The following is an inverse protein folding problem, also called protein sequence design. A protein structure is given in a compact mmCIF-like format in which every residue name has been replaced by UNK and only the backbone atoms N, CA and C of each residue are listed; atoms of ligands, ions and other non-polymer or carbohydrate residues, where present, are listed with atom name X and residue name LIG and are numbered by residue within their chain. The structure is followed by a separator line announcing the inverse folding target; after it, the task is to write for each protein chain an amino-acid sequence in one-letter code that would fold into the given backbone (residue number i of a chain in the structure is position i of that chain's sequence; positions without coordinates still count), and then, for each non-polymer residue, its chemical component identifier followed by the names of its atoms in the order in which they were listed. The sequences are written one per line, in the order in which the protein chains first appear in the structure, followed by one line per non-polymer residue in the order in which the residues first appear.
data_IF_985043997966
#
_entry.id   IF_985043997966
#
_cell.length_a   1.000
_cell.length_b   1.000
_cell.length_c   1.000
_cell.angle_alpha   90.00
_cell.angle_beta   90.00
_cell.angle_gamma   90.00
#
_symmetry.space_group_name_H-M   'P 1'
#
loop_
_entity.id
_entity.type
_entity.pdbx_description
1 polymer ?
#
# COMPACT_ATOMS: atom_id res chain seq x y z
N UNK A 1 -13.59 -9.93 4.89
CA UNK A 1 -13.17 -9.45 3.88
C UNK A 1 -13.42 -10.32 2.99
N UNK A 2 -13.28 -9.74 1.41
CA UNK A 2 -13.22 -10.10 0.51
C UNK A 2 -12.07 -10.04 -0.43
N UNK A 3 -10.98 -10.94 -0.29
CA UNK A 3 -9.72 -10.87 -1.27
C UNK A 3 -9.54 -11.52 -2.04
N UNK A 4 -8.67 -10.90 -3.28
CA UNK A 4 -8.76 -11.79 -4.59
C UNK A 4 -6.71 -11.87 -4.95
N UNK A 5 -6.11 -10.71 -3.59
CA UNK A 5 -4.61 -11.03 -4.04
C UNK A 5 -3.79 -11.27 -2.57
N UNK A 6 -2.66 -11.89 -2.46
CA UNK A 6 -2.28 -12.12 -1.74
C UNK A 6 -1.82 -11.06 -0.87
N UNK A 7 -1.96 -9.47 -1.30
CA UNK A 7 -1.41 -8.34 -1.04
C UNK A 7 -1.95 -7.70 -0.05
N UNK A 8 -3.55 -8.32 -0.17
CA UNK A 8 -5.09 -8.07 0.41
C UNK A 8 -4.45 -8.56 2.08
N UNK A 9 -4.05 -9.40 2.82
CA UNK A 9 -3.30 -9.89 4.13
C UNK A 9 -3.01 -8.27 4.61
N UNK A 10 -1.58 -8.01 4.22
CA UNK A 10 -1.01 -7.51 4.65
C UNK A 10 -2.07 -5.76 5.15
N UNK A 11 -3.04 -5.55 3.51
CA UNK A 11 -3.67 -4.33 3.90
C UNK A 11 -5.16 -4.58 5.18
N UNK A 12 -5.68 -5.53 4.68
CA UNK A 12 -6.71 -5.51 5.25
C UNK A 12 -6.34 -5.87 7.49
N UNK A 13 -5.18 -6.60 7.82
CA UNK A 13 -5.02 -6.80 8.93
C UNK A 13 -5.21 -6.17 10.16
N UNK A 14 -4.66 -4.86 9.85
CA UNK A 14 -4.79 -3.55 10.89
C UNK A 14 -6.00 -3.10 10.78
N UNK A 15 -6.83 -3.67 9.65
CA UNK A 15 -8.57 -3.08 10.01
C UNK A 15 -9.25 -4.67 10.85
N UNK A 16 -8.81 -5.52 10.81
CA UNK A 16 -9.00 -7.01 11.55
C UNK A 16 -8.76 -6.43 13.10
N UNK A 17 -7.47 -6.12 13.61
CA UNK A 17 -7.14 -5.79 14.60
C UNK A 17 -8.26 -4.76 15.46
N UNK A 18 -8.64 -3.58 14.82
CA UNK A 18 -9.37 -2.83 15.05
C UNK A 18 -10.71 -3.39 15.35
N UNK A 19 -11.48 -3.81 14.55
CA UNK A 19 -12.74 -4.66 14.47
C UNK A 19 -12.72 -5.98 15.69
N UNK A 20 -11.67 -6.75 16.04
CA UNK A 20 -11.44 -7.30 16.99
C UNK A 20 -11.24 -6.69 18.35
N UNK A 21 -10.55 -6.00 18.48
CA UNK A 21 -10.49 -4.58 19.48
C UNK A 21 -11.91 -4.20 19.74
N UNK A 22 -12.61 -4.32 19.11
CA UNK A 22 -13.88 -3.61 19.40
C UNK A 22 -15.10 -4.92 19.75
N UNK A 23 -14.66 -5.78 19.72
CA UNK A 23 -15.30 -7.06 19.78
C UNK A 23 -16.01 -7.86 18.83
N UNK A 24 -16.03 -7.13 17.69
CA UNK A 24 -16.80 -7.64 16.64
C UNK A 24 -16.21 -8.55 16.04
N UNK A 25 -16.75 -9.46 14.66
CA UNK A 25 -16.28 -10.74 14.21
C UNK A 25 -15.80 -10.05 13.05
N UNK A 26 -14.74 -10.88 12.73
CA UNK A 26 -14.12 -11.26 10.98
C UNK A 26 -14.33 -12.48 10.37
N UNK A 27 -14.16 -12.59 9.42
CA UNK A 27 -14.14 -13.79 8.54
C UNK A 27 -13.48 -13.06 7.20
N UNK A 28 -13.27 -14.29 6.48
CA UNK A 28 -11.95 -13.94 5.20
C UNK A 28 -13.04 -14.82 3.91
N UNK A 29 -12.96 -14.06 3.01
CA UNK A 29 -13.64 -14.77 1.50
C UNK A 29 -12.49 -14.48 0.77
N UNK A 30 -11.74 -16.07 0.01
CA UNK A 30 -10.53 -16.04 -0.78
C UNK A 30 -11.20 -16.26 -2.11
N UNK A 31 -10.77 -15.07 -3.09
CA UNK A 31 -11.62 -15.19 -4.50
C UNK A 31 -10.54 -16.05 -5.05
N UNK A 32 -10.76 -16.89 -5.55
CA UNK A 32 -9.89 -18.02 -6.69
C UNK A 32 -8.16 -18.23 -6.06
N UNK A 33 -7.81 -19.51 -7.09
CA UNK A 33 -6.84 -20.40 -6.62
C UNK A 33 -5.34 -19.72 -6.20
N UNK A 34 -5.66 -18.04 -6.74
CA UNK A 34 -4.56 -17.41 -6.58
C UNK A 34 -3.85 -16.97 -5.58
N UNK A 35 -4.59 -17.06 -4.52
CA UNK A 35 -4.93 -16.19 -3.24
C UNK A 35 -4.38 -17.63 -2.43
N UNK A 36 -3.22 -17.54 -2.14
CA UNK A 36 -2.48 -18.90 -1.08
C UNK A 36 -3.04 -18.67 0.47
N UNK A 37 -4.10 -19.59 0.50
CA UNK A 37 -4.36 -20.01 2.28
C UNK A 37 -3.47 -20.15 3.52
N UNK A 38 -2.13 -20.47 2.58
CA UNK A 38 -1.01 -20.62 3.95
C UNK A 38 -1.19 -19.36 5.00
N UNK A 39 -1.47 -18.18 4.05
CA UNK A 39 -1.23 -16.87 4.74
C UNK A 39 -2.33 -16.91 6.12
N UNK A 40 -3.29 -17.46 5.79
CA UNK A 40 -4.17 -17.28 7.32
C UNK A 40 -3.50 -17.48 8.27
N UNK A 41 -3.99 -16.87 9.61
CA UNK A 41 -3.08 -17.20 10.61
C UNK A 41 -4.29 -18.35 11.30
N UNK A 42 -3.83 -19.02 12.12
CA UNK A 42 -4.41 -20.33 12.77
C UNK A 42 -6.16 -19.31 13.71
N UNK A 43 -6.07 -18.23 13.90
CA UNK A 43 -7.05 -17.66 14.78
C UNK A 43 -8.22 -17.05 13.63
N UNK A 44 -7.66 -16.74 12.08
CA UNK A 44 -8.70 -16.07 10.62
C UNK A 44 -9.49 -17.03 10.95
N UNK A 45 -10.77 -16.77 10.45
CA UNK A 45 -12.24 -17.48 10.02
C UNK A 45 -12.16 -17.52 8.61
N UNK A 46 -11.56 -18.62 8.24
CA UNK A 46 -11.66 -18.79 6.61
C UNK A 46 -13.59 -19.11 6.16
N UNK A 47 -14.27 -18.46 5.18
CA UNK A 47 -15.34 -18.76 4.30
C UNK A 47 -14.91 -19.70 3.27
N UNK A 48 -15.23 -20.51 3.54
CA UNK A 48 -15.06 -21.62 1.83
C UNK A 48 -15.91 -21.38 0.61
N UNK A 49 -17.01 -20.89 0.74
CA UNK A 49 -18.01 -20.65 -0.35
C UNK A 49 -18.34 -19.55 -0.34
N UNK A 50 -19.23 -19.22 -1.43
CA UNK A 50 -20.43 -18.51 -1.35
C UNK A 50 -21.90 -18.47 -0.01
N UNK A 51 -22.35 -19.30 -0.32
CA UNK A 51 -23.28 -20.12 0.65
C UNK A 51 -22.35 -19.95 2.25
N UNK A 52 -21.66 -19.93 2.88
CA UNK A 52 -21.17 -20.00 3.91
C UNK A 52 -20.78 -18.13 3.91
N UNK A 53 -20.23 -17.20 3.36
CA UNK A 53 -20.70 -15.61 3.11
C UNK A 53 -21.92 -15.53 3.19
N UNK A 54 -22.83 -16.09 2.55
CA UNK A 54 -24.24 -15.40 2.61
C UNK A 54 -24.86 -15.87 3.74
N UNK A 55 -24.51 -17.35 4.21
CA UNK A 55 -24.61 -18.05 5.65
C UNK A 55 -24.52 -16.76 7.13
N UNK A 56 -23.09 -16.45 6.71
CA UNK A 56 -22.68 -15.36 8.04
C UNK A 56 -23.41 -14.23 7.97
N UNK A 57 -23.79 -13.67 7.20
CA UNK A 57 -24.42 -12.54 6.81
C UNK A 57 -23.79 -11.30 7.47
N UNK A 58 -22.45 -11.02 6.99
CA UNK A 58 -21.68 -9.37 7.31
C UNK A 58 -22.39 -8.45 6.98
N UNK A 59 -22.37 -7.81 8.09
CA UNK A 59 -23.20 -6.44 7.75
C UNK A 59 -22.44 -5.56 7.12
N UNK A 60 -21.16 -5.50 7.22
CA UNK A 60 -20.30 -5.05 6.09
C UNK A 60 -18.92 -5.85 5.34
N UNK A 61 -18.59 -5.61 4.14
CA UNK A 61 -17.88 -6.26 3.55
C UNK A 61 -16.45 -5.19 3.01
N UNK A 62 -15.70 -5.33 3.85
CA UNK A 62 -14.24 -4.49 3.10
C UNK A 62 -13.09 -5.15 2.07
N UNK A 63 -12.84 -4.38 0.85
CA UNK A 63 -12.61 -5.02 0.06
C UNK A 63 -11.05 -3.96 -0.78
N UNK A 64 -9.77 -4.33 -0.60
CA UNK A 64 -8.87 -3.93 -1.40
C UNK A 64 -8.82 -3.68 -2.70
N UNK A 65 -9.27 -5.05 -3.15
CA UNK A 65 -9.57 -4.35 -4.80
C UNK A 65 -10.92 -3.87 -5.65
N UNK A 66 -10.60 -3.97 -7.02
CA UNK A 66 -11.64 -2.98 -7.52
C UNK A 66 -13.07 -3.60 -7.88
N UNK A 67 -13.29 -4.48 -7.79
CA UNK A 67 -14.50 -5.48 -7.76
C UNK A 67 -15.08 -6.59 -6.54
N UNK A 68 -16.23 -6.71 -6.75
CA UNK A 68 -16.59 -7.75 -5.55
C UNK A 68 -18.10 -8.36 -6.01
N UNK A 69 -18.67 -9.40 -6.01
CA UNK A 69 -19.89 -9.89 -6.19
C UNK A 69 -20.95 -8.82 -5.70
N UNK A 70 -22.10 -8.44 -6.64
CA UNK A 70 -23.32 -8.17 -6.10
C UNK A 70 -23.99 -9.19 -4.87
N UNK A 71 -24.25 -10.65 -5.14
CA UNK A 71 -25.12 -10.99 -4.51
C UNK A 71 -24.16 -11.72 -2.87
N UNK A 72 -23.29 -10.99 -3.13
CA UNK A 72 -22.69 -11.51 -1.52
C UNK A 72 -23.36 -9.81 -0.33
N UNK A 73 -23.97 -10.57 0.81
CA UNK A 73 -24.92 -9.33 1.85
C UNK A 73 -23.84 -8.27 2.23
N UNK A 74 -24.50 -7.25 2.95
CA UNK A 74 -23.63 -6.27 3.08
C UNK A 74 -23.68 -5.58 2.61
N UNK A 75 -22.80 -4.23 3.11
CA UNK A 75 -22.03 -2.95 2.35
C UNK A 75 -21.07 -3.41 2.34
N UNK A 76 -21.05 -2.70 0.84
CA UNK A 76 -19.37 -3.25 0.76
C UNK A 76 -18.51 -1.46 0.40
N UNK A 77 -17.53 -1.80 1.14
CA UNK A 77 -16.57 -1.05 1.73
C UNK A 77 -15.24 -0.78 0.95
N UNK A 78 -14.73 -0.18 -0.44
CA UNK A 78 -13.81 -0.38 -0.78
C UNK A 78 -12.66 0.13 -0.09
N UNK A 79 -11.14 -0.15 -0.13
CA UNK A 79 -10.59 0.45 1.09
C UNK A 79 -8.88 0.46 0.11
N UNK A 80 -8.96 0.65 -1.28
CA UNK A 80 -8.03 0.44 -1.99
C UNK A 80 -6.69 -0.81 -1.83
N UNK A 81 -5.91 -0.97 -2.78
CA UNK A 81 -4.82 -1.74 -2.55
C UNK A 81 -3.52 -0.79 -2.87
N UNK A 82 -3.18 0.43 -2.92
CA UNK A 82 -2.51 0.97 -3.30
C UNK A 82 -2.39 2.50 -3.29
N UNK A 83 -1.09 3.59 -3.47
CA UNK A 83 -1.83 4.93 -3.78
C UNK A 83 -1.94 5.19 -5.44
N UNK A 84 -2.29 6.26 -5.58
CA UNK A 84 -2.87 6.40 -6.91
C UNK A 84 -1.09 6.42 -7.30
N UNK A 85 -0.64 5.59 -9.02
CA UNK A 85 0.85 5.71 -9.80
C UNK A 85 -0.15 6.47 -10.80
N UNK A 86 -0.74 6.77 -10.90
CA UNK A 86 -1.32 8.02 -12.59
C UNK A 86 -1.68 6.42 -13.93
N UNK A 87 -1.57 5.55 -13.23
CA UNK A 87 -1.62 4.47 -14.08
C UNK A 87 -3.00 4.17 -15.20
N UNK A 88 -2.81 4.33 -16.21
CA UNK A 88 -4.04 4.77 -17.46
C UNK A 88 -4.48 3.23 -17.81
N UNK A 89 -5.37 3.70 -18.24
CA UNK A 89 -6.33 2.30 -18.24
C UNK A 89 -6.19 2.21 -19.88
N UNK A 90 -6.93 0.82 -21.07
CA UNK A 90 -6.71 1.16 -22.20
C UNK A 90 -7.52 2.68 -22.75
N UNK A 91 -8.38 2.99 -21.87
CA UNK A 91 -9.07 4.31 -22.86
C UNK A 91 -8.71 5.39 -22.46
N UNK A 92 -7.10 5.41 -21.72
CA UNK A 92 -6.18 6.62 -21.49
C UNK A 92 -6.89 7.01 -20.31
N UNK A 93 -7.69 6.75 -19.61
CA UNK A 93 -8.11 7.59 -17.92
C UNK A 93 -7.23 6.94 -16.96
N UNK A 94 -7.12 7.72 -15.90
CA UNK A 94 -6.45 6.50 -14.63
C UNK A 94 -7.67 5.61 -14.39
N UNK A 95 -6.82 4.38 -14.09
CA UNK A 95 -7.57 3.40 -13.54
C UNK A 95 -8.37 3.56 -12.43
N UNK A 96 -7.15 4.09 -11.11
CA UNK A 96 -7.75 4.56 -10.03
C UNK A 96 -9.10 5.14 -9.40
N UNK A 97 -9.59 6.06 -10.69
CA UNK A 97 -10.32 6.18 -10.66
C UNK A 97 -11.66 6.23 -11.38
N UNK A 98 -11.87 4.86 -11.88
CA UNK A 98 -12.65 4.02 -12.50
C UNK A 98 -13.86 3.57 -11.95
N UNK A 99 -14.56 3.78 -11.80
CA UNK A 99 -16.43 3.70 -10.81
C UNK A 99 -16.81 2.30 -11.15
N UNK A 100 -16.30 1.60 -11.24
CA UNK A 100 -16.98 0.01 -11.53
C UNK A 100 -18.71 -0.25 -10.95
N UNK A 101 -19.19 0.72 -10.16
CA UNK A 101 -20.47 0.29 -9.70
C UNK A 101 -20.44 -0.68 -8.30
N UNK A 102 -19.86 -0.97 -7.85
CA UNK A 102 -19.55 -2.20 -6.74
C UNK A 102 -20.35 -1.56 -5.14
N UNK A 103 -19.07 -0.70 -5.15
CA UNK A 103 -19.03 0.01 -3.53
C UNK A 103 -20.90 0.76 -3.31
N UNK A 104 -20.81 0.66 -1.70
CA UNK A 104 -21.35 1.41 -1.22
C UNK A 104 -20.48 3.10 -0.64
N UNK A 105 -19.42 2.65 0.01
CA UNK A 105 -18.41 3.23 0.19
C UNK A 105 -16.90 3.28 -0.31
N UNK A 106 -16.27 4.03 -0.15
CA UNK A 106 -14.98 4.51 -0.61
C UNK A 106 -14.06 5.03 0.47
N UNK A 107 -13.07 4.63 0.91
CA UNK A 107 -12.54 5.02 2.06
C UNK A 107 -11.16 5.00 1.49
N UNK A 108 -10.96 6.62 0.76
CA UNK A 108 -9.64 7.19 0.28
C UNK A 108 -8.70 7.89 1.34
N UNK A 109 -7.46 7.83 0.17
CA UNK A 109 -6.58 7.80 1.19
C UNK A 109 -5.86 9.32 2.10
N UNK A 110 -6.30 10.66 0.99
CA UNK A 110 -6.20 11.77 0.98
C UNK A 110 -6.59 12.81 0.03
N UNK A 111 -6.51 13.86 0.08
CA UNK A 111 -6.93 15.10 -0.52
C UNK A 111 -6.84 14.79 -2.27
N UNK A 112 -5.67 14.11 -2.84
CA UNK A 112 -5.33 14.22 -4.06
C UNK A 112 -6.08 12.85 -4.77
N UNK A 113 -6.68 11.85 -3.96
CA UNK A 113 -7.44 11.06 -4.29
C UNK A 113 -8.89 11.41 -3.50
N UNK A 114 -9.38 11.95 -2.70
CA UNK A 114 -10.86 11.96 -2.20
C UNK A 114 -11.52 13.01 -2.95
N UNK A 115 -10.52 14.17 -3.15
CA UNK A 115 -11.42 15.42 -3.62
C UNK A 115 -11.92 14.69 -5.38
N UNK A 116 -11.22 13.89 -6.13
CA UNK A 116 -11.80 13.39 -7.49
C UNK A 116 -13.36 12.00 -7.19
N UNK A 117 -12.93 11.64 -6.07
CA UNK A 117 -13.64 10.47 -5.97
C UNK A 117 -15.31 11.42 -5.64
N UNK A 118 -15.35 12.51 -4.51
CA UNK A 118 -16.33 13.76 -4.27
C UNK A 118 -16.97 13.69 -5.64
N UNK A 119 -16.34 14.27 -6.61
CA UNK A 119 -16.73 14.37 -8.05
C UNK A 119 -17.61 13.20 -8.63
N UNK A 120 -16.83 12.40 -8.81
CA UNK A 120 -17.06 11.06 -9.22
C UNK A 120 -18.65 10.56 -8.26
N UNK A 121 -18.82 11.05 -7.17
CA UNK A 121 -19.96 10.53 -6.25
C UNK A 121 -21.24 11.38 -6.53
N UNK A 122 -20.86 12.55 -6.93
CA UNK A 122 -22.12 13.55 -7.06
C UNK A 122 -22.31 13.09 -8.53
N UNK A 123 -21.44 12.72 -9.64
CA UNK A 123 -21.89 12.18 -10.95
C UNK A 123 -22.65 11.35 -10.65
N UNK A 124 -22.48 10.01 -10.15
CA UNK A 124 -22.65 8.24 -9.93
C UNK A 124 -23.88 8.28 -8.92
N UNK A 125 -23.94 9.02 -7.79
CA UNK A 125 -24.61 9.35 -7.15
C UNK A 125 -25.09 7.44 -6.13
N UNK A 126 -24.23 6.76 -6.52
CA UNK A 126 -24.48 5.88 -6.36
C UNK A 126 -23.51 4.85 -4.92
N UNK A 127 -23.13 5.67 -4.56
CA UNK A 127 -21.92 5.43 -3.75
C UNK A 127 -21.27 6.69 -2.58
N UNK A 128 -20.64 6.97 -1.60
CA UNK A 128 -20.64 7.82 -0.94
C UNK A 128 -18.71 8.19 -0.67
N UNK A 129 -18.13 8.72 -0.29
CA UNK A 129 -17.03 8.64 -0.38
C UNK A 129 -16.57 9.40 1.44
N UNK A 130 -15.30 8.86 2.04
CA UNK A 130 -14.97 9.24 3.40
C UNK A 130 -12.94 9.56 2.74
N UNK A 131 -12.70 10.56 3.47
CA UNK A 131 -11.10 10.45 3.46
C UNK A 131 -11.01 9.47 5.22
N UNK A 132 -10.55 8.40 5.39
CA UNK A 132 -9.74 7.75 5.82
C UNK A 132 -8.86 7.83 6.30
N UNK A 133 -7.68 7.96 5.48
CA UNK A 133 -6.18 7.52 5.66
C UNK A 133 -5.87 6.05 4.53
N UNK A 134 -5.28 5.44 4.51
CA UNK A 134 -4.58 4.09 4.61
C UNK A 134 -4.52 3.25 5.52
N UNK A 135 -5.31 2.44 5.95
CA UNK A 135 -5.41 1.05 7.20
C UNK A 135 -3.83 0.39 7.02
N UNK A 136 -3.21 0.10 6.04
CA UNK A 136 -2.30 -0.65 5.24
C UNK A 136 -0.90 0.31 6.07
N UNK A 137 -0.93 1.43 5.95
CA UNK A 137 0.18 2.07 6.73
C UNK A 137 0.17 2.45 8.45
N UNK A 138 -1.31 2.22 8.90
CA UNK A 138 -1.29 2.23 9.76
C UNK A 138 0.03 1.42 11.04
N UNK A 139 0.32 0.62 11.06
CA UNK A 139 1.62 -0.27 11.70
C UNK A 139 2.70 0.58 11.36
N UNK A 140 2.91 1.24 10.23
CA UNK A 140 3.87 2.22 9.63
C UNK A 140 4.72 3.43 10.64
N UNK A 141 3.08 3.68 11.22
CA UNK A 141 3.54 5.10 12.34
C UNK A 141 3.49 4.54 13.87
N UNK A 142 3.46 3.38 14.41
CA UNK A 142 3.89 2.33 15.17
C UNK A 142 5.43 2.64 15.57
N UNK A 143 6.35 3.53 16.28
CA UNK A 143 7.26 4.10 16.51
C UNK A 143 8.10 3.38 17.67
N UNK A 144 6.73 2.90 18.56
CA UNK A 144 7.46 2.29 19.72
C UNK A 144 8.47 1.46 20.15
N UNK A 145 8.62 0.55 19.21
CA UNK A 145 9.86 -0.47 19.22
C UNK A 145 10.87 0.10 18.04
N UNK A 146 11.46 1.07 17.85
CA UNK A 146 12.70 1.47 17.34
C UNK A 146 13.54 2.12 18.36
N UNK A 147 14.81 1.52 18.28
CA UNK A 147 16.12 1.90 18.48
C UNK A 147 16.46 2.80 17.93
N UNK A 148 16.94 3.70 18.47
CA UNK A 148 17.51 4.80 17.65
C UNK A 148 19.18 4.43 17.28
N UNK A 149 19.56 4.52 16.31
CA UNK A 149 21.21 4.05 15.22
C UNK A 149 21.95 4.87 16.21
N UNK A 150 23.37 4.57 16.25
CA UNK A 150 24.46 4.96 16.40
C UNK A 150 25.11 5.71 15.09
N UNK A 151 24.56 5.55 13.96
CA UNK A 151 25.16 5.85 12.83
C UNK A 151 23.92 5.95 11.97
N UNK A 152 23.93 7.32 11.22
CA UNK A 152 22.68 7.33 9.93
C UNK A 152 22.41 5.97 9.51
N UNK A 153 21.14 5.29 9.23
CA UNK A 153 21.43 4.04 8.51
C UNK A 153 20.13 4.18 6.73
N UNK A 154 20.78 3.65 5.79
CA UNK A 154 20.91 3.84 4.56
C UNK A 154 19.86 3.27 4.24
N UNK A 155 18.85 2.93 3.58
CA UNK A 155 18.16 1.85 3.44
C UNK A 155 17.79 1.96 1.78
N UNK A 156 18.49 0.64 1.11
CA UNK A 156 18.49 0.51 -0.59
C UNK A 156 17.25 -0.34 -0.45
N UNK A 157 16.12 0.14 -1.94
CA UNK A 157 15.00 -0.79 -2.09
C UNK A 157 15.44 -1.04 -3.80
N UNK A 158 15.57 -1.66 -4.31
CA UNK A 158 15.19 -1.96 -5.66
C UNK A 158 14.06 -2.75 -6.60
N UNK A 159 13.05 -2.25 -7.41
CA UNK A 159 12.67 -3.09 -8.23
C UNK A 159 12.96 -4.27 -8.86
N UNK A 160 12.39 -5.15 -9.21
CA UNK A 160 12.91 -6.54 -10.08
C UNK A 160 12.86 -6.41 -11.68
N UNK A 161 12.57 -5.12 -11.89
CA UNK A 161 12.41 -4.86 -13.20
C UNK A 161 13.53 -4.51 -14.14
N UNK A 162 14.34 -5.44 -14.82
CA UNK A 162 15.23 -5.21 -15.76
C UNK A 162 15.45 -3.79 -16.09
N UNK A 163 14.92 -3.42 -16.61
CA UNK A 163 14.46 -2.21 -17.04
C UNK A 163 14.89 -0.47 -16.09
N UNK A 164 13.92 -0.98 -14.88
CA UNK A 164 13.98 0.18 -14.02
C UNK A 164 14.69 0.08 -12.73
N UNK A 165 15.61 -1.24 -12.34
CA UNK A 165 15.93 -1.58 -11.28
C UNK A 165 17.47 -0.62 -11.51
N UNK A 166 17.75 -0.15 -10.36
CA UNK A 166 18.90 0.65 -9.93
C UNK A 166 19.98 -0.09 -9.31
N UNK A 167 19.75 -1.29 -9.09
CA UNK A 167 20.98 -2.36 -8.19
C UNK A 167 22.13 -2.90 -9.09
N UNK A 168 21.85 -2.83 -9.95
CA UNK A 168 23.18 -3.66 -11.07
C UNK A 168 24.54 -2.06 -11.16
N UNK A 169 23.86 -1.11 -10.99
CA UNK A 169 24.21 0.38 -11.58
C UNK A 169 24.88 0.66 -10.31
N UNK A 170 24.15 0.22 -9.38
CA UNK A 170 25.04 1.02 -7.42
C UNK A 170 25.70 0.08 -7.02
N UNK A 171 26.24 -1.46 -7.70
CA UNK A 171 26.53 -2.17 -6.84
C UNK A 171 27.95 -1.39 -6.25
N UNK A 172 28.86 -1.28 -7.48
CA UNK A 172 30.51 -0.47 -6.74
C UNK A 172 30.68 0.54 -6.45
N UNK A 173 29.67 1.56 -6.01
CA UNK A 173 29.26 2.37 -5.62
C UNK A 173 29.16 2.07 -4.01
N UNK A 174 28.04 1.34 -4.30
CA UNK A 174 27.59 1.36 -2.74
C UNK A 174 28.42 0.16 -1.77
N UNK A 175 29.36 -0.86 -2.79
CA UNK A 175 30.33 -1.62 -1.85
C UNK A 175 31.25 -0.17 -1.31
N UNK A 176 31.99 0.54 -2.22
CA UNK A 176 32.67 1.41 -2.18
C UNK A 176 32.42 2.29 -0.98
N UNK A 177 31.15 2.53 -0.97
CA UNK A 177 30.51 3.58 0.32
C UNK A 177 30.60 2.86 1.58
N UNK A 178 29.94 1.51 1.82
CA UNK A 178 29.58 0.72 2.74
C UNK A 178 30.98 0.87 3.12
N UNK A 179 32.14 0.17 2.97
CA UNK A 179 33.45 -0.09 3.24
C UNK A 179 33.87 1.11 3.68
N UNK A 180 33.56 2.44 3.51
CA UNK A 180 34.04 3.73 4.17
C UNK A 180 33.49 3.50 6.12
N UNK A 181 32.49 2.51 6.41
CA UNK A 181 32.31 2.41 7.64
C UNK A 181 31.29 3.59 8.02
N UNK A 182 31.02 5.07 7.13
CA UNK A 182 30.08 6.36 7.70
C UNK A 182 29.27 6.46 7.99
N UNK A 183 28.12 5.32 6.89
CA UNK A 183 26.75 4.55 7.72
C UNK A 183 26.84 3.37 7.48
N UNK A 184 25.10 3.14 8.02
CA UNK A 184 25.03 1.80 8.01
C UNK A 184 24.01 1.38 7.37
N UNK A 185 24.37 0.58 6.07
CA UNK A 185 23.74 0.40 5.15
C UNK A 185 22.45 -1.27 5.29
N UNK A 186 21.06 -0.50 5.00
CA UNK A 186 20.56 -1.98 4.92
C UNK A 186 19.80 -2.38 3.50
N UNK A 187 19.89 -3.43 2.65
CA UNK A 187 19.87 -4.06 1.60
C UNK A 187 18.48 -4.63 1.82
N UNK A 188 17.16 -3.83 1.09
CA UNK A 188 16.39 -5.04 0.76
C UNK A 188 15.62 -5.09 -0.91
N UNK A 189 15.64 -6.14 -1.03
CA UNK A 189 14.95 -6.41 -2.77
C UNK A 189 13.95 -6.91 -2.97
N UNK A 190 13.34 -6.69 -3.94
CA UNK A 190 11.72 -7.31 -4.15
C UNK A 190 12.33 -8.89 -4.41
N UNK A 191 11.36 -9.58 -3.81
CA UNK A 191 11.66 -11.23 -4.02
C UNK A 191 11.88 -11.58 -5.22
N UNK A 192 11.13 -11.06 -6.46
CA UNK A 192 11.51 -11.63 -7.40
C UNK A 192 12.66 -11.02 -8.14
N UNK A 193 14.12 -10.29 -7.54
CA UNK A 193 15.06 -10.17 -7.82
C UNK A 193 15.75 -11.09 -8.51
N UNK A 194 16.81 -11.15 -9.71
CA UNK A 194 17.50 -12.13 -9.93
C UNK A 194 18.61 -12.27 -8.52
N UNK A 195 18.70 -14.10 -8.45
CA UNK A 195 19.34 -14.42 -7.59
C UNK A 195 20.98 -13.99 -7.72
N UNK A 196 21.34 -13.92 -8.96
CA UNK A 196 22.63 -13.41 -9.38
C UNK A 196 23.09 -11.86 -8.86
N UNK A 197 21.85 -10.79 -8.75
CA UNK A 197 21.67 -9.71 -8.22
C UNK A 197 22.15 -9.78 -6.90
N UNK A 198 21.29 -10.75 -5.99
CA UNK A 198 21.04 -10.67 -4.42
C UNK A 198 21.92 -11.42 -3.78
N UNK A 199 23.16 -12.31 -4.50
CA UNK A 199 24.00 -13.01 -4.36
C UNK A 199 25.60 -11.83 -4.20
N UNK A 200 25.57 -10.90 -5.44
CA UNK A 200 26.40 -9.73 -5.69
C UNK A 200 26.16 -9.28 -4.40
N UNK A 201 25.14 -8.45 -3.74
CA UNK A 201 24.96 -7.77 -2.47
C UNK A 201 25.30 -8.39 -0.91
N UNK A 202 24.26 -9.35 -1.13
CA UNK A 202 24.81 -10.73 0.15
C UNK A 202 26.04 -10.54 0.39
N UNK A 203 27.45 -10.75 -0.85
CA UNK A 203 28.66 -10.96 -0.60
C UNK A 203 29.11 -9.75 0.18
N UNK A 204 28.69 -8.77 0.10
CA UNK A 204 28.85 -7.17 1.24
C UNK A 204 28.71 -7.00 2.30
N UNK A 205 28.37 -7.83 3.03
CA UNK A 205 27.55 -8.15 4.38
C UNK A 205 29.02 -8.16 4.96
N UNK A 206 28.94 -7.40 5.96
CA UNK A 206 29.78 -6.82 7.09
C UNK A 206 29.06 -5.85 7.92
N UNK A 207 30.05 -5.02 9.50
CA UNK A 207 29.62 -4.50 10.14
C UNK A 207 28.82 -3.82 9.56
N UNK A 208 29.29 -2.89 8.43
CA UNK A 208 28.33 -1.77 8.28
C UNK A 208 27.27 -2.08 6.78
N UNK A 209 27.13 -3.06 6.70
CA UNK A 209 26.52 -3.63 5.50
C UNK A 209 25.43 -4.82 5.75
N UNK A 210 24.14 -4.64 5.94
CA UNK A 210 23.43 -6.34 5.94
C UNK A 210 22.33 -6.26 4.96
N UNK A 211 22.56 -7.52 4.24
CA UNK A 211 21.25 -7.70 3.32
C UNK A 211 20.10 -8.64 4.11
N UNK A 212 18.80 -7.76 4.05
CA UNK A 212 17.83 -8.42 4.51
C UNK A 212 16.74 -8.80 3.90
N UNK A 213 16.22 -10.37 4.11
CA UNK A 213 15.23 -10.92 3.66
C UNK A 213 13.86 -11.29 4.23
N UNK A 214 13.24 -9.83 3.95
CA UNK A 214 12.07 -10.28 4.91
C UNK A 214 10.58 -9.81 3.69
N UNK A 215 9.68 -10.56 4.33
CA UNK A 215 8.28 -10.20 3.66
C UNK A 215 7.04 -8.84 3.99
N UNK A 216 7.63 -8.13 5.07
CA UNK A 216 7.52 -7.07 6.07
C UNK A 216 8.90 -5.60 5.66
N UNK A 217 8.59 -4.74 5.09
CA UNK A 217 9.59 -3.90 4.99
C UNK A 217 9.36 -2.79 6.11
N UNK A 218 8.28 -2.79 6.46
CA UNK A 218 7.72 -1.75 7.32
C UNK A 218 9.22 -1.26 8.68
N UNK A 219 9.75 -2.64 9.61
CA UNK A 219 10.92 -2.18 10.43
C UNK A 219 11.90 -1.46 9.74
N UNK A 220 12.10 -1.37 8.25
CA UNK A 220 13.22 -1.09 7.68
C UNK A 220 13.03 0.29 7.67
N UNK A 221 11.84 0.24 6.73
CA UNK A 221 11.42 2.02 7.02
C UNK A 221 11.60 2.92 7.98
N UNK A 222 10.82 2.13 9.23
CA UNK A 222 11.27 2.77 10.33
C UNK A 222 12.09 3.27 10.94
N UNK A 223 13.47 2.02 10.58
CA UNK A 223 14.45 2.13 11.14
C UNK A 223 15.66 3.29 10.50
N UNK A 224 15.22 3.45 8.92
CA UNK A 224 16.31 4.21 7.95
C UNK A 224 16.05 5.23 8.13
N UNK A 225 16.80 6.28 7.76
CA UNK A 225 16.90 7.86 7.59
C UNK A 225 17.08 8.09 6.22
N UNK A 226 17.56 7.91 5.40
CA UNK A 226 17.07 7.91 3.85
C UNK A 226 16.93 6.36 3.38
N UNK A 227 16.36 6.52 2.30
CA UNK A 227 16.38 5.54 1.50
C UNK A 227 16.79 6.15 -0.14
N UNK A 228 17.42 4.50 -0.37
CA UNK A 228 18.06 5.05 -1.63
C UNK A 228 17.17 3.85 -2.41
N UNK A 229 16.63 4.06 -3.83
CA UNK A 229 16.04 3.41 -4.38
C UNK A 229 15.46 3.66 -6.43
N UNK A 230 15.43 3.18 -6.84
CA UNK A 230 14.43 3.24 -8.30
C UNK A 230 12.77 3.87 -8.37
N UNK A 231 12.65 3.41 -9.49
CA UNK A 231 10.69 3.51 -9.41
C UNK A 231 10.23 2.43 -8.28
N UNK A 232 10.68 2.42 -7.24
CA UNK A 232 9.77 1.09 -6.23
C UNK A 232 8.60 1.87 -5.89
N UNK A 233 7.70 1.45 -5.27
CA UNK A 233 6.14 1.85 -4.58
C UNK A 233 6.32 2.20 -2.93
N UNK A 234 7.49 1.14 -2.27
CA UNK A 234 8.26 1.40 -1.32
C UNK A 234 8.16 2.69 -0.76
N UNK A 235 8.96 3.63 -2.01
CA UNK A 235 8.96 4.87 -1.68
C UNK A 235 8.25 5.88 -1.14
N UNK A 236 7.16 5.64 -1.79
CA UNK A 236 5.90 6.56 -1.26
C UNK A 236 5.34 6.13 0.58
N UNK A 237 5.63 4.82 0.88
CA UNK A 237 5.71 4.42 2.26
C UNK A 237 7.04 5.25 3.03
N UNK A 238 8.05 5.33 2.94
CA UNK A 238 8.89 6.06 3.33
C UNK A 238 8.51 7.81 3.38
N UNK A 239 8.72 8.42 2.10
CA UNK A 239 7.65 9.30 2.45
C UNK A 239 7.01 9.80 3.47
N UNK A 240 5.89 8.98 3.58
CA UNK A 240 5.11 9.06 5.00
C UNK A 240 5.65 9.36 6.24
N UNK A 241 6.91 8.37 6.15
CA UNK A 241 7.75 8.92 7.46
C UNK A 241 8.19 10.40 7.56
N UNK A 242 7.84 10.98 6.46
CA UNK A 242 8.72 12.40 6.94
C UNK A 242 10.31 12.24 6.57
N UNK A 243 10.72 11.40 5.77
CA UNK A 243 11.89 10.97 5.55
C UNK A 243 12.56 10.95 4.25
N UNK A 244 13.53 11.70 3.54
CA UNK A 244 13.82 11.90 2.16
C UNK A 244 14.55 10.86 2.03
N UNK A 245 14.24 10.66 0.38
CA UNK A 245 14.32 9.29 -1.07
C UNK A 245 15.48 10.42 -1.45
N UNK A 246 16.37 9.15 -1.64
CA UNK A 246 17.32 9.30 -3.21
C UNK A 246 16.77 8.27 -4.25
N UNK A 247 16.44 8.19 -5.27
CA UNK A 247 16.06 7.97 -6.53
C UNK A 247 17.23 8.37 -7.77
N UNK A 248 17.77 6.72 -8.37
CA UNK A 248 18.39 6.72 -9.36
C UNK A 248 17.86 6.06 -10.29
N UNK A 249 17.40 6.74 -11.56
CA UNK A 249 17.02 7.09 -13.03
C UNK A 249 15.59 6.70 -12.56
N UNK A 250 14.96 7.41 -11.66
CA UNK A 250 13.46 7.29 -11.60
C UNK A 250 12.86 8.01 -12.95
N UNK A 251 12.01 6.69 -12.98
CA UNK A 251 10.95 7.26 -14.71
C UNK A 251 10.17 8.10 -14.26
N UNK A 252 9.97 9.16 -13.21
CA UNK A 252 8.74 10.44 -13.32
C UNK A 252 9.56 10.99 -11.55
N UNK A 253 10.43 11.30 -11.95
CA UNK A 253 10.74 12.23 -10.58
C UNK A 253 10.14 12.83 -10.14
N UNK A 254 10.06 13.70 -8.47
CA UNK A 254 9.08 14.49 -8.62
C UNK A 254 10.64 15.55 -7.68
N UNK A 255 9.72 16.99 -7.15
CA UNK A 255 10.44 17.48 -6.37
C UNK A 255 10.84 17.20 -5.13
N UNK A 256 10.03 16.69 -4.69
CA UNK A 256 9.99 15.56 -3.02
C UNK A 256 11.26 14.90 -3.27
N UNK A 257 12.03 14.43 -4.18
CA UNK A 257 12.87 13.57 -4.47
C UNK A 257 13.90 14.15 -4.64
N UNK A 258 15.08 13.71 -4.81
CA UNK A 258 16.81 13.64 -5.08
C UNK A 258 17.09 12.33 -5.94
N UNK A 259 16.64 13.19 -7.19
CA UNK A 259 16.79 12.14 -8.07
C UNK A 259 17.72 12.59 -8.95
N UNK A 260 19.35 11.26 -9.15
CA UNK A 260 20.30 11.50 -9.99
C UNK A 260 20.09 9.95 -11.38
N UNK A 261 21.14 10.60 -12.36
CA UNK A 261 21.28 9.37 -13.04
C UNK A 261 22.67 8.93 -13.11
N UNK A 262 23.59 9.68 -12.33
CA UNK A 262 25.29 9.37 -12.08
C UNK A 262 25.52 8.84 -10.87
N UNK A 263 26.17 7.52 -11.13
CA UNK A 263 26.31 6.91 -10.04
C UNK A 263 27.28 7.66 -8.42
N UNK A 264 27.99 8.33 -9.51
CA UNK A 264 29.40 8.90 -8.86
C UNK A 264 28.70 10.26 -7.69
N UNK A 265 27.50 10.65 -8.17
CA UNK A 265 26.62 11.53 -7.49
C UNK A 265 25.68 10.87 -6.24
N UNK A 266 25.82 9.43 -5.59
CA UNK A 266 24.98 8.96 -4.59
C UNK A 266 25.44 9.62 -3.32
N UNK A 267 27.10 9.57 -2.89
CA UNK A 267 27.38 10.08 -2.27
C UNK A 267 27.06 10.86 -1.28
N UNK A 268 27.11 12.24 -2.32
CA UNK A 268 26.92 13.38 -1.98
C UNK A 268 25.61 13.92 -1.88
N UNK A 269 24.38 13.39 -3.03
CA UNK A 269 23.22 13.31 -2.48
C UNK A 269 22.23 12.38 -1.55
N UNK A 270 22.98 11.09 -0.84
CA UNK A 270 22.90 10.91 0.76
C UNK A 270 23.13 11.96 1.46
N UNK A 271 24.42 12.36 1.66
CA UNK A 271 24.53 13.94 2.18
C UNK A 271 24.08 15.09 2.16
N UNK A 272 23.21 15.06 1.16
CA UNK A 272 22.34 16.31 1.05
C UNK A 272 21.14 15.70 1.99
N UNK A 273 20.43 14.45 1.56
CA UNK A 273 19.40 14.06 1.65
C UNK A 273 19.14 13.83 3.35
N UNK A 274 20.30 13.59 4.25
CA UNK A 274 20.43 13.18 5.63
C UNK A 274 20.61 14.46 5.84
N UNK A 275 21.27 15.89 5.55
CA UNK A 275 21.05 17.07 5.78
C UNK A 275 19.24 17.66 5.91
N UNK A 276 18.88 17.58 5.74
CA UNK A 276 17.41 17.51 5.42
C UNK A 276 17.28 18.51 4.94
N UNK A 277 17.44 19.74 3.92
CA UNK A 277 17.15 20.90 3.78
C UNK A 277 15.65 21.39 4.10
N UNK A 278 15.10 22.66 4.32
CA UNK A 278 14.13 23.12 5.02
C UNK A 278 13.47 22.82 3.31
N UNK A 279 13.93 23.38 2.40
CA UNK A 279 13.28 22.88 0.95
C UNK A 279 12.62 21.93 0.60
N UNK A 280 13.55 21.08 1.25
CA UNK A 280 13.17 19.71 0.38
C UNK A 280 12.04 19.31 1.44
N UNK A 281 12.29 19.17 2.60
CA UNK A 281 11.73 19.35 3.61
C UNK A 281 9.81 19.52 3.61
N UNK A 282 9.85 20.87 3.07
CA UNK A 282 8.72 21.70 2.71
C UNK A 282 7.81 20.50 1.93
N UNK A 283 8.70 20.27 0.52
CA UNK A 283 8.08 19.64 -0.92
C UNK A 283 7.82 18.26 -0.24
N UNK A 284 8.07 17.30 1.03
CA UNK A 284 7.74 16.23 1.17
C UNK A 284 6.76 16.71 2.31
N UNK A 285 6.66 17.55 3.03
CA UNK A 285 5.25 17.61 4.02
C UNK A 285 3.97 17.93 3.44
N UNK A 286 4.48 18.93 2.05
CA UNK A 286 3.40 18.95 0.99
C UNK A 286 2.70 18.01 0.02
N UNK A 287 3.63 17.38 -0.43
CA UNK A 287 3.29 15.66 -0.67
C UNK A 287 2.53 14.80 0.13
N UNK A 288 2.84 14.48 1.44
CA UNK A 288 2.22 13.85 2.87
C UNK A 288 1.18 14.31 2.70
N UNK A 289 0.54 15.96 3.06
CA UNK A 289 -0.17 16.51 3.16
C UNK A 289 -1.40 16.45 2.13
N UNK A 290 -0.71 15.95 0.71
CA UNK A 290 -1.84 15.61 -0.63
C UNK A 290 -2.40 14.22 -0.44
N UNK A 291 -1.23 13.40 0.37
CA UNK A 291 -1.34 11.85 -0.43
C UNK A 291 -2.01 11.16 0.83
N UNK A 292 -1.67 11.67 2.38
CA UNK A 292 -2.21 11.18 3.05
C UNK A 292 -1.78 11.74 4.59
N UNK A 293 -2.67 12.72 4.94
CA UNK A 293 -2.45 13.40 5.85
C UNK A 293 -2.44 12.70 7.40
N UNK A 294 -2.50 11.65 7.76
CA UNK A 294 -2.84 11.19 8.22
C UNK A 294 -1.32 9.87 8.94
N UNK A 295 -1.22 10.79 10.68
CA UNK A 295 0.59 9.85 10.77
C UNK A 295 0.33 9.62 11.63
N UNK A 296 -1.02 8.87 12.56
CA UNK A 296 -1.14 8.70 13.69
C UNK A 296 -1.38 7.19 14.35
N UNK A 297 -1.68 6.12 12.79
CA UNK A 297 -1.73 4.95 12.86
C UNK A 297 -3.12 4.37 13.36
N UNK A 298 -4.18 5.21 13.07
CA UNK A 298 -5.53 5.25 13.09
C UNK A 298 -6.61 5.13 11.80
N UNK A 299 -5.68 4.88 10.84
CA UNK A 299 -6.85 4.59 9.21
C UNK A 299 -7.68 4.13 9.28
N UNK A 300 -6.98 2.44 10.20
CA UNK A 300 -8.16 1.38 10.38
C UNK A 300 -9.27 1.89 11.10
N UNK A 301 -9.28 2.11 12.30
CA UNK A 301 -10.56 3.34 13.04
C UNK A 301 -11.22 4.35 12.47
N UNK A 302 -10.79 5.23 11.71
CA UNK A 302 -11.60 5.51 10.71
C UNK A 302 -12.21 5.19 9.38
N UNK A 303 -11.87 4.13 9.33
CA UNK A 303 -12.88 3.08 7.96
C UNK A 303 -14.00 2.48 8.65
N UNK A 304 -13.68 2.08 10.13
CA UNK A 304 -14.71 1.47 11.03
C UNK A 304 -15.65 2.48 11.32
N UNK A 305 -16.06 4.01 11.41
CA UNK A 305 -15.89 4.71 11.77
C UNK A 305 -17.54 5.70 10.71
N UNK A 306 -16.33 5.33 9.39
CA UNK A 306 -17.54 5.61 7.94
C UNK A 306 -18.08 4.51 8.14
N UNK A 307 -18.21 3.19 7.77
CA UNK A 307 -18.71 2.14 7.90
C UNK A 307 -20.04 2.31 9.09
N UNK A 308 -20.14 2.37 9.88
CA UNK A 308 -20.86 2.47 11.01
C UNK A 308 -21.57 3.64 11.07
N UNK A 309 -21.66 4.79 10.69
CA UNK A 309 -22.05 5.95 9.76
C UNK A 309 -22.97 5.67 8.70
N UNK A 310 -22.66 4.73 7.88
CA UNK A 310 -23.27 4.43 6.33
C UNK A 310 -24.37 3.25 7.52
N UNK A 311 -23.86 2.36 8.33
CA UNK A 311 -24.85 1.23 8.71
C UNK A 311 -26.31 2.03 9.36
N UNK A 312 -26.01 3.00 10.11
CA UNK A 312 -26.75 3.89 10.52
C UNK A 312 -27.58 5.02 9.74
N UNK A 313 -27.60 4.95 8.28
CA UNK A 313 -28.14 5.56 7.68
C UNK A 313 -27.62 6.57 6.94
N UNK A 314 -27.28 7.25 7.90
CA UNK A 314 -25.97 8.71 7.31
C UNK A 314 -25.37 8.65 5.94
N UNK A 315 -25.34 9.70 5.53
CA UNK A 315 -24.33 9.39 4.14
C UNK A 315 -24.89 8.56 3.14
N UNK A 316 -26.00 7.97 2.93
CA UNK A 316 -26.96 7.31 1.96
C UNK A 316 -26.60 7.78 0.60
N UNK A 317 -26.19 6.69 -0.21
CA UNK A 317 -26.71 7.17 -1.74
C UNK A 317 -27.78 7.44 -1.97
N UNK A 318 -28.12 8.47 -3.10
CA UNK A 318 -29.21 9.16 -3.79
C UNK A 318 -29.58 7.97 -4.63
N UNK A 319 -28.72 7.04 -4.98
CA UNK A 319 -29.36 5.93 -5.92
C UNK A 319 -28.95 4.94 -5.70
N UNK A 320 -29.83 3.80 -6.45
CA UNK A 320 -29.14 2.48 -6.63
C UNK A 320 -27.81 2.54 -7.42
N UNK A 321 -27.05 1.17 -6.87
CA UNK A 321 -26.04 0.75 -7.64
C UNK A 321 -26.07 0.39 -8.93
N UNK A 322 -25.84 0.62 -10.25
CA UNK A 322 -26.01 -0.05 -11.06
C UNK A 322 -25.62 -1.82 -11.67
N UNK A 323 -26.94 -2.03 -12.44
CA UNK A 323 -27.21 -3.53 -12.47
C UNK A 323 -26.53 -4.13 -13.84
N UNK A 324 -25.32 -4.47 -13.43
CA UNK A 324 -24.34 -5.03 -14.02
C UNK A 324 -24.45 -6.48 -15.23
N UNK A 325 -25.29 -6.36 -15.86
CA UNK A 325 -25.25 -8.01 -15.99
C UNK A 325 -24.31 -8.57 -16.79
N UNK A 326 -23.47 -8.19 -17.27
CA UNK A 326 -22.51 -9.52 -17.90
C UNK A 326 -21.67 -9.25 -16.51
N UNK A 327 -21.15 -7.99 -15.78
CA UNK A 327 -20.25 -8.30 -14.98
C UNK A 327 -21.12 -9.43 -13.66
N UNK A 328 -22.52 -9.15 -13.40
CA UNK A 328 -22.94 -10.50 -12.68
C UNK A 328 -23.08 -11.64 -13.02
N UNK A 329 -23.19 -12.23 -14.47
CA UNK A 329 -22.82 -13.27 -15.15
C UNK A 329 -21.46 -13.76 -14.92
N UNK A 330 -20.19 -12.77 -15.20
CA UNK A 330 -19.07 -13.26 -15.12
C UNK A 330 -18.82 -13.79 -13.45
N UNK A 331 -18.92 -12.63 -12.87
CA UNK A 331 -18.71 -13.46 -10.86
C UNK A 331 -19.76 -14.73 -10.80
N UNK A 332 -21.08 -14.94 -11.13
CA UNK A 332 -21.62 -16.13 -10.62
C UNK A 332 -20.62 -17.62 -11.74
N UNK A 333 -20.45 -16.71 -12.67
CA UNK A 333 -19.29 -18.56 -13.83
C UNK A 333 -18.19 -18.27 -12.70
N UNK A 334 -17.30 -17.35 -12.33
CA UNK A 334 -16.34 -17.22 -11.80
C UNK A 334 -16.09 -18.01 -10.63
N UNK A 335 -17.35 -18.00 -9.38
CA UNK A 335 -17.53 -18.63 -8.14
C UNK A 335 -18.91 -19.75 -8.19
N UNK A 336 -18.88 -19.97 -9.56
CA UNK A 336 -19.86 -20.94 -9.60
C UNK A 336 -20.98 -20.96 -8.51
N UNK A 337 -21.55 -19.88 -8.49
CA UNK A 337 -22.68 -19.32 -8.06
C UNK A 337 -24.02 -19.13 -8.87
N UNK A 338 -25.05 -19.88 -8.70
CA UNK A 338 -26.20 -19.59 -9.41
C UNK A 338 -27.30 -19.97 -8.91
N UNK A 339 -27.67 -19.50 -7.52
CA UNK A 339 -28.43 -19.30 -6.54
C UNK A 339 -29.14 -18.01 -7.00
N UNK A 340 -30.62 -17.73 -6.80
CA UNK A 340 -31.17 -16.45 -7.76
C UNK A 340 -31.72 -15.42 -5.91
#
# INVERSE_FOLDING_TARGET
FYISQNYSYAILRPLQNAILARGDQVAWFLEGSEVNTSYLLANEIQLNSVNAVNKYQADVVFIPGNVVPDFISGIKVGVFHGFNSGKLNRCGFEDHFNIRGCFDLYCTQGPNTTLPFIELAEQHQHFSVKQTGWPALDPLFDLSKISKNTKPTILMCSTFSRALTCAPHLFETVKRLSEKGKWKWLIQFHPKMPTEIVEQYKSLESESLSFIETDNVIPLLQQADVMVCDTSSVLMMFLMLNKPVVTFNNISPKDYMVNITDEDKLEESIEYALSYPAELKTKVEHFISDTHPYVDGKSAERVLAAADELLAGKNVAKKRKPFNLLRRFKMRKKLNYWQL
#
